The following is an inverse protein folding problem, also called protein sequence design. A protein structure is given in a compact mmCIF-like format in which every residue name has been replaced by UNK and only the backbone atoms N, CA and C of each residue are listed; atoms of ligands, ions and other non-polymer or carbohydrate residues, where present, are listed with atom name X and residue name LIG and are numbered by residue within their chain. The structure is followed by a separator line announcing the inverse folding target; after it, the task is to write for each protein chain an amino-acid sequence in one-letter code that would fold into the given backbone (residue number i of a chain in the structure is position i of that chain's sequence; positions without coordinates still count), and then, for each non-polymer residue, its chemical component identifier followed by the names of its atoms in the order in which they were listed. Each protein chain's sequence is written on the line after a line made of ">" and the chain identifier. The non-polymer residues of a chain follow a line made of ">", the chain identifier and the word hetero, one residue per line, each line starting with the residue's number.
data_IF_621288142344
#
_entry.id   IF_621288142344
#
_cell.length_a   1.000
_cell.length_b   1.000
_cell.length_c   1.000
_cell.angle_alpha   90.00
_cell.angle_beta   90.00
_cell.angle_gamma   90.00
#
_symmetry.space_group_name_H-M   'P 1'
#
loop_
_entity.id
_entity.type
_entity.pdbx_description
1 polymer ?
#
# COMPACT_ATOMS: atom_id res chain seq x y z
N UNK A 1 -32.38 -7.51 76.95
CA UNK A 1 -30.90 -6.58 77.66
C UNK A 1 -30.50 -7.30 76.89
N UNK A 2 -29.50 -6.61 75.66
CA UNK A 2 -29.31 -4.60 75.98
C UNK A 2 -29.01 -4.42 74.66
N UNK A 3 -29.36 -3.21 73.96
CA UNK A 3 -29.44 -2.16 72.87
C UNK A 3 -28.26 -2.17 72.91
N UNK A 4 -27.13 -1.92 71.93
CA UNK A 4 -26.51 -0.52 71.34
C UNK A 4 -26.43 -0.46 70.14
N UNK A 5 -27.69 0.85 69.68
CA UNK A 5 -27.80 1.66 68.42
C UNK A 5 -26.21 2.31 68.63
N UNK A 6 -25.51 2.85 67.21
CA UNK A 6 -25.11 4.09 66.56
C UNK A 6 -25.40 4.48 65.36
N UNK A 7 -26.24 5.28 65.39
CA UNK A 7 -25.93 6.78 64.33
C UNK A 7 -25.18 7.34 64.08
N UNK A 8 -24.37 8.24 63.16
CA UNK A 8 -25.01 8.33 62.07
C UNK A 8 -23.82 9.04 61.64
N UNK A 9 -24.25 9.17 60.23
CA UNK A 9 -23.65 10.51 59.50
C UNK A 9 -23.22 10.03 57.71
N UNK A 10 -24.39 11.28 57.02
CA UNK A 10 -23.29 10.96 55.70
C UNK A 10 -24.38 10.16 54.51
N UNK A 11 -25.12 11.35 54.02
CA UNK A 11 -25.75 11.36 52.65
C UNK A 11 -25.23 11.93 51.65
N UNK A 12 -25.87 11.49 50.16
CA UNK A 12 -24.77 12.13 48.56
C UNK A 12 -23.68 11.59 48.39
N UNK A 13 -23.58 10.61 47.59
CA UNK A 13 -23.24 10.92 46.27
C UNK A 13 -23.84 9.88 45.12
N UNK A 14 -24.70 10.82 44.42
CA UNK A 14 -25.33 9.78 42.97
C UNK A 14 -24.25 9.89 42.05
N UNK A 15 -23.67 9.15 41.36
CA UNK A 15 -22.87 9.60 39.49
C UNK A 15 -21.59 8.20 39.70
N UNK A 16 -22.71 7.66 38.52
CA UNK A 16 -22.71 7.79 37.40
C UNK A 16 -21.59 6.72 36.41
N UNK A 17 -21.51 6.49 35.34
CA UNK A 17 -21.03 5.94 34.26
C UNK A 17 -20.00 4.88 34.47
N UNK A 18 -20.41 3.37 34.00
CA UNK A 18 -20.78 2.98 32.72
C UNK A 18 -19.73 2.37 32.30
N UNK A 19 -19.85 1.54 31.21
CA UNK A 19 -18.92 0.43 30.65
C UNK A 19 -17.46 0.25 30.45
N UNK A 20 -17.87 -1.22 30.96
CA UNK A 20 -17.06 -2.25 30.00
C UNK A 20 -15.35 -1.80 29.65
N UNK A 21 -14.32 -2.77 30.44
CA UNK A 21 -13.00 -2.43 29.64
C UNK A 21 -12.86 -3.45 28.97
N UNK A 22 -13.83 -3.39 27.19
CA UNK A 22 -13.73 -3.68 26.38
C UNK A 22 -11.88 -3.04 25.14
N UNK A 23 -11.55 -4.19 25.42
CA UNK A 23 -10.44 -4.12 24.32
C UNK A 23 -10.33 -2.49 23.34
N UNK A 24 -8.93 -2.56 24.01
CA UNK A 24 -8.32 -1.34 23.34
C UNK A 24 -8.09 -1.91 21.66
N UNK A 25 -9.23 -2.14 21.01
CA UNK A 25 -9.29 -2.12 19.72
C UNK A 25 -8.69 -0.83 18.81
N UNK A 26 -7.34 -0.82 18.40
CA UNK A 26 -7.02 0.23 17.19
C UNK A 26 -8.22 0.57 16.97
N UNK A 27 -8.21 2.28 17.37
CA UNK A 27 -8.31 3.09 17.01
C UNK A 27 -7.58 3.33 15.80
N UNK A 28 -7.26 2.83 14.78
CA UNK A 28 -6.73 3.40 13.18
C UNK A 28 -7.70 3.98 12.35
N UNK A 29 -8.92 3.77 12.85
CA UNK A 29 -10.21 4.38 11.54
C UNK A 29 -10.87 4.97 12.39
N UNK A 30 -10.69 6.42 12.58
CA UNK A 30 -11.50 7.63 12.20
C UNK A 30 -12.08 8.02 10.91
N UNK A 31 -13.13 8.46 10.64
CA UNK A 31 -13.69 8.69 9.11
C UNK A 31 -12.58 9.81 8.34
N UNK A 32 -11.55 9.99 8.96
CA UNK A 32 -10.21 11.00 8.62
C UNK A 32 -8.90 9.88 8.04
N UNK A 33 -9.03 8.98 8.54
CA UNK A 33 -7.67 8.19 8.35
C UNK A 33 -8.03 7.51 6.98
N UNK A 34 -9.10 7.10 6.60
CA UNK A 34 -9.11 6.19 5.07
C UNK A 34 -8.95 6.86 3.79
N UNK A 35 -9.18 8.16 3.92
CA UNK A 35 -9.48 9.24 2.49
C UNK A 35 -7.76 9.49 2.59
N UNK A 36 -7.06 9.85 4.09
CA UNK A 36 -5.41 10.06 3.87
C UNK A 36 -4.78 8.67 3.51
N UNK A 37 -5.21 8.06 3.63
CA UNK A 37 -4.58 6.10 3.12
C UNK A 37 -4.66 6.36 1.42
N UNK A 38 -6.05 6.73 1.44
CA UNK A 38 -6.19 6.56 -0.47
C UNK A 38 -5.44 7.52 -0.80
N UNK A 39 -5.41 8.78 -0.42
CA UNK A 39 -5.06 9.58 -1.36
C UNK A 39 -3.09 9.52 -0.94
N UNK A 40 -2.30 8.88 -0.11
CA UNK A 40 -1.04 8.40 0.03
C UNK A 40 -0.85 7.39 -1.26
N UNK A 41 -1.95 6.39 -1.39
CA UNK A 41 -1.80 5.15 -2.58
C UNK A 41 -1.85 6.12 -3.59
N UNK A 42 -3.01 7.26 -4.23
CA UNK A 42 -2.59 7.99 -5.51
C UNK A 42 -1.45 8.29 -5.79
N UNK A 43 -0.52 8.98 -4.33
CA UNK A 43 0.36 9.82 -4.40
C UNK A 43 1.89 8.64 -5.05
N UNK A 44 1.43 7.32 -4.76
CA UNK A 44 2.78 6.40 -4.94
C UNK A 44 2.16 5.89 -6.08
N UNK A 45 0.84 5.93 -6.74
CA UNK A 45 0.95 5.44 -8.11
C UNK A 45 1.43 6.92 -9.07
N UNK A 46 1.30 8.15 -8.82
CA UNK A 46 1.87 9.15 -9.39
C UNK A 46 3.50 9.27 -9.75
N UNK A 47 3.52 8.66 -8.44
CA UNK A 47 5.01 8.26 -8.38
C UNK A 47 6.06 7.35 -9.29
N UNK A 48 4.88 6.47 -9.54
CA UNK A 48 5.24 4.67 -10.36
C UNK A 48 5.10 5.14 -11.61
N UNK A 49 4.26 5.99 -12.06
CA UNK A 49 3.96 6.63 -13.17
C UNK A 49 5.04 7.72 -13.40
N UNK A 50 5.31 8.51 -13.14
CA UNK A 50 6.36 9.23 -13.46
C UNK A 50 7.72 8.57 -13.55
N UNK A 51 8.16 7.96 -12.70
CA UNK A 51 9.18 6.82 -12.85
C UNK A 51 9.41 6.18 -14.02
N UNK A 52 8.36 4.95 -14.43
CA UNK A 52 8.67 4.56 -15.87
C UNK A 52 8.04 5.36 -17.26
N UNK A 53 7.65 6.21 -16.90
CA UNK A 53 7.51 7.88 -18.07
C UNK A 53 9.25 7.76 -18.02
N UNK A 54 10.00 8.20 -17.00
CA UNK A 54 11.32 8.29 -16.92
C UNK A 54 12.47 7.21 -17.58
N UNK A 55 12.09 6.13 -17.58
CA UNK A 55 12.56 4.50 -17.59
C UNK A 55 12.45 4.65 -19.51
N UNK A 56 10.83 5.05 -19.56
CA UNK A 56 10.57 4.96 -21.11
C UNK A 56 11.70 5.72 -22.18
N UNK A 57 11.94 7.00 -21.47
CA UNK A 57 12.64 8.33 -21.99
C UNK A 57 14.19 7.69 -21.94
N UNK A 58 14.45 7.47 -21.28
CA UNK A 58 15.77 6.61 -21.05
C UNK A 58 16.08 5.32 -21.27
N UNK A 59 15.18 4.74 -22.09
CA UNK A 59 15.47 2.82 -22.82
C UNK A 59 15.65 3.22 -24.18
N UNK A 60 16.70 2.10 -24.62
CA UNK A 60 17.25 1.99 -25.66
C UNK A 60 16.49 1.30 -26.77
N UNK A 61 16.01 0.17 -26.00
CA UNK A 61 15.26 -1.13 -26.65
C UNK A 61 13.73 -1.04 -27.15
N UNK A 62 13.73 -1.32 -28.30
CA UNK A 62 12.25 -1.17 -28.51
C UNK A 62 10.84 -2.10 -27.48
N UNK A 63 11.12 -3.43 -27.32
CA UNK A 63 10.81 -3.93 -26.24
C UNK A 63 10.35 -3.38 -24.99
N UNK A 64 11.63 -2.97 -24.50
CA UNK A 64 11.23 -2.25 -23.27
C UNK A 64 10.77 -1.35 -23.23
N UNK A 65 10.76 -0.56 -24.20
CA UNK A 65 9.76 0.62 -24.22
C UNK A 65 8.25 0.33 -23.99
N UNK A 66 8.06 -0.93 -25.28
CA UNK A 66 6.62 -1.32 -24.51
C UNK A 66 6.18 -1.80 -23.79
N UNK A 67 7.08 -2.63 -22.91
CA UNK A 67 6.87 -2.76 -21.44
C UNK A 67 6.53 -1.84 -20.47
N UNK A 68 7.30 -1.03 -20.36
CA UNK A 68 7.54 0.52 -19.75
C UNK A 68 5.54 0.96 -20.11
N UNK A 69 5.15 1.07 -21.49
CA UNK A 69 4.01 1.97 -21.10
C UNK A 69 3.03 0.90 -20.96
N UNK A 70 3.37 -0.20 -20.90
CA UNK A 70 2.20 -1.19 -20.58
C UNK A 70 1.99 -0.84 -18.73
N UNK A 71 3.01 -0.74 -18.00
CA UNK A 71 3.23 -0.18 -16.30
C UNK A 71 2.49 1.11 -16.22
N UNK A 72 3.40 2.25 -17.21
CA UNK A 72 2.47 3.34 -17.05
C UNK A 72 0.87 3.49 -17.02
N UNK A 73 0.55 1.94 -17.89
CA UNK A 73 -1.11 1.81 -18.41
C UNK A 73 -2.02 1.59 -17.34
N UNK A 74 -0.80 0.30 -16.43
CA UNK A 74 -1.65 -0.36 -15.66
C UNK A 74 -1.62 0.65 -14.09
N UNK A 75 -0.40 1.06 -14.06
CA UNK A 75 -0.83 2.48 -12.57
C UNK A 75 -1.77 3.54 -12.94
N UNK A 76 -1.96 4.18 -14.37
CA UNK A 76 -2.59 4.85 -14.61
C UNK A 76 -4.01 4.63 -14.65
N UNK A 77 -4.72 3.05 -14.82
CA UNK A 77 -5.51 2.26 -14.33
C UNK A 77 -5.39 2.33 -12.48
N UNK A 78 -4.52 1.69 -11.56
CA UNK A 78 -4.81 1.88 -10.56
C UNK A 78 -5.37 3.46 -10.20
N UNK A 79 -4.80 4.17 -10.52
CA UNK A 79 -4.81 5.97 -9.68
C UNK A 79 -6.33 6.40 -10.08
N UNK A 80 -7.01 5.83 -11.59
CA UNK A 80 -8.23 6.38 -11.68
C UNK A 80 -8.54 5.63 -10.63
N UNK A 81 -8.60 4.13 -10.00
CA UNK A 81 -10.07 3.79 -9.17
C UNK A 81 -9.67 3.52 -7.75
N UNK A 82 -8.25 4.35 -7.56
CA UNK A 82 -8.38 5.13 -5.95
C UNK A 82 -8.84 6.42 -6.15
N UNK A 83 -9.16 7.62 -7.06
CA UNK A 83 -9.62 8.49 -7.20
C UNK A 83 -10.87 8.20 -7.15
N UNK A 84 -11.38 7.98 -7.75
CA UNK A 84 -13.08 7.32 -7.84
C UNK A 84 -13.35 6.93 -6.77
N UNK A 85 -12.63 5.85 -5.69
CA UNK A 85 -13.14 5.57 -4.28
C UNK A 85 -13.35 6.89 -3.74
N UNK A 86 -12.12 7.52 -3.66
CA UNK A 86 -12.19 8.51 -3.16
C UNK A 86 -13.20 9.87 -3.63
N UNK A 87 -13.77 9.70 -4.48
CA UNK A 87 -15.22 10.56 -4.50
C UNK A 87 -16.11 9.96 -3.94
N UNK A 88 -16.46 8.24 -4.17
CA UNK A 88 -17.47 7.57 -3.94
C UNK A 88 -16.85 6.55 -3.32
N UNK A 89 -17.15 6.35 -1.64
CA UNK A 89 -16.72 4.83 -0.99
C UNK A 89 -17.12 3.78 -1.62
N UNK A 90 -18.70 3.88 -2.14
CA UNK A 90 -19.13 2.35 -2.16
C UNK A 90 -18.79 1.87 -3.45
N UNK A 91 -17.67 2.41 -4.27
CA UNK A 91 -17.27 1.38 -5.22
C UNK A 91 -16.20 1.03 -4.60
N UNK A 92 -15.60 0.63 -3.61
CA UNK A 92 -15.03 -0.47 -3.05
C UNK A 92 -15.37 -1.20 -3.07
N UNK A 93 -16.84 -1.54 -3.18
CA UNK A 93 -17.47 -3.13 -3.07
C UNK A 93 -17.48 -3.58 -5.06
N UNK A 94 -16.94 -2.85 -5.70
CA UNK A 94 -17.44 -3.06 -7.00
C UNK A 94 -15.84 -3.65 -7.73
N UNK A 95 -15.00 -3.48 -6.74
CA UNK A 95 -13.57 -4.13 -6.79
C UNK A 95 -13.57 -5.98 -7.01
N UNK A 96 -13.58 -6.83 -8.01
CA UNK A 96 -13.96 -7.83 -8.10
C UNK A 96 -12.82 -8.59 -7.43
N UNK A 97 -12.95 -10.32 -7.33
CA UNK A 97 -11.97 -10.90 -6.54
C UNK A 97 -11.33 -11.30 -7.94
N UNK A 98 -9.65 -11.12 -7.91
CA UNK A 98 -8.66 -11.96 -8.57
C UNK A 98 -8.06 -12.36 -7.86
N UNK A 99 -7.74 -13.95 -7.99
CA UNK A 99 -6.73 -14.89 -6.70
C UNK A 99 -5.82 -15.27 -7.34
N UNK A 100 -4.97 -14.47 -7.45
CA UNK A 100 -3.48 -15.41 -7.70
C UNK A 100 -2.97 -14.78 -6.64
N UNK A 101 -1.76 -15.73 -6.27
CA UNK A 101 -0.22 -15.32 -5.58
C UNK A 101 0.76 -14.94 -6.34
N UNK A 102 1.11 -14.11 -5.77
CA UNK A 102 2.68 -13.73 -6.82
C UNK A 102 3.92 -14.10 -5.73
N UNK A 103 4.59 -14.71 -6.87
CA UNK A 103 6.01 -15.17 -5.97
C UNK A 103 7.05 -13.76 -6.06
N UNK A 104 8.02 -13.75 -4.83
CA UNK A 104 8.86 -12.88 -4.88
C UNK A 104 10.24 -13.16 -5.32
N UNK A 105 10.81 -12.60 -6.22
CA UNK A 105 11.75 -13.02 -7.26
C UNK A 105 13.24 -12.71 -6.42
N UNK A 106 13.20 -11.38 -6.03
CA UNK A 106 14.42 -10.76 -5.17
C UNK A 106 15.64 -10.98 -5.48
N UNK A 107 15.20 -10.19 -6.96
CA UNK A 107 16.34 -10.07 -7.92
C UNK A 107 17.31 -9.09 -7.08
N UNK A 108 16.71 -8.05 -6.89
CA UNK A 108 16.79 -6.41 -6.83
C UNK A 108 17.41 -6.12 -5.16
N UNK A 109 16.45 -7.11 -4.88
CA UNK A 109 17.03 -7.29 -2.79
C UNK A 109 18.22 -7.14 -2.86
N UNK A 110 19.29 -7.44 -3.39
CA UNK A 110 20.40 -7.97 -3.16
C UNK A 110 21.66 -6.73 -3.80
N UNK A 111 21.04 -5.42 -4.22
CA UNK A 111 21.54 -4.87 -5.45
C UNK A 111 21.84 -3.59 -4.59
N UNK A 112 22.61 -2.74 -4.69
CA UNK A 112 22.65 -1.51 -3.46
C UNK A 112 21.83 -0.23 -3.58
N UNK A 113 21.34 0.47 -2.69
CA UNK A 113 20.30 1.54 -2.43
C UNK A 113 21.26 2.61 -3.23
N UNK A 114 20.74 3.10 -4.72
CA UNK A 114 21.42 3.96 -5.58
C UNK A 114 19.96 4.71 -5.58
N UNK A 115 20.26 6.14 -5.16
CA UNK A 115 19.69 7.42 -5.38
C UNK A 115 18.93 7.86 -6.54
N UNK A 116 18.23 7.84 -7.10
CA UNK A 116 17.85 8.21 -8.70
C UNK A 116 18.42 9.36 -8.85
N UNK A 117 19.19 9.58 -9.69
CA UNK A 117 19.80 11.58 -10.26
C UNK A 117 18.85 11.32 -11.48
N UNK A 118 19.07 12.62 -11.96
CA UNK A 118 18.69 12.75 -12.85
C UNK A 118 19.39 12.26 -14.74
N UNK A 119 20.17 12.13 -14.21
CA UNK A 119 20.70 11.55 -15.25
C UNK A 119 21.07 10.00 -15.15
N UNK A 120 20.41 9.06 -14.31
CA UNK A 120 20.56 7.68 -13.77
C UNK A 120 20.14 7.17 -15.71
N UNK A 121 20.98 6.36 -15.70
CA UNK A 121 21.13 5.40 -16.73
C UNK A 121 19.65 4.53 -16.73
N UNK A 122 19.53 3.71 -17.66
CA UNK A 122 18.67 2.49 -17.76
C UNK A 122 18.55 1.28 -16.53
N UNK A 123 19.68 1.67 -16.46
CA UNK A 123 20.00 -0.14 -15.48
C UNK A 123 19.39 0.69 -13.87
N UNK A 124 20.10 2.07 -13.67
CA UNK A 124 20.04 2.49 -12.74
C UNK A 124 18.53 2.62 -12.23
N UNK A 125 17.23 3.29 -13.08
CA UNK A 125 16.19 3.35 -13.17
C UNK A 125 15.70 2.20 -12.55
N UNK A 126 15.80 1.19 -13.53
CA UNK A 126 15.20 -0.47 -12.87
C UNK A 126 15.10 -1.25 -11.40
N UNK A 127 16.68 -0.64 -11.03
CA UNK A 127 16.63 -1.13 -10.06
C UNK A 127 16.30 -0.02 -9.21
N UNK A 128 16.05 0.92 -9.17
CA UNK A 128 15.39 2.21 -8.11
C UNK A 128 13.59 1.77 -8.44
N UNK A 129 13.49 1.32 -9.42
CA UNK A 129 11.74 1.31 -9.84
C UNK A 129 11.50 -0.32 -9.17
N UNK A 130 12.30 -1.63 -9.52
CA UNK A 130 11.59 -2.93 -8.56
C UNK A 130 11.97 -2.38 -7.09
N UNK A 131 12.70 -1.88 -6.24
CA UNK A 131 12.82 -1.70 -4.91
C UNK A 131 12.02 -0.38 -4.37
N UNK A 132 11.29 0.32 -5.26
CA UNK A 132 10.58 1.03 -5.04
C UNK A 132 9.03 0.39 -5.01
N UNK A 133 8.83 -0.35 -5.95
CA UNK A 133 8.00 -1.80 -5.89
C UNK A 133 7.51 -2.21 -5.07
N UNK A 134 8.82 -2.75 -4.05
CA UNK A 134 8.83 -3.43 -2.81
C UNK A 134 8.62 -3.02 -1.85
N UNK A 135 8.69 -1.67 -1.86
CA UNK A 135 8.88 -1.07 -0.74
C UNK A 135 6.74 -0.79 -0.75
N UNK A 136 6.30 -0.55 -1.82
CA UNK A 136 4.72 -0.17 -2.01
C UNK A 136 3.92 -1.40 -1.57
N UNK A 137 4.80 -2.56 -2.05
CA UNK A 137 4.20 -3.73 -1.73
C UNK A 137 4.16 -4.26 0.22
N UNK A 138 5.53 -3.79 0.93
CA UNK A 138 5.67 -3.87 2.15
C UNK A 138 4.26 -3.15 2.70
N UNK A 139 3.95 -1.96 2.28
CA UNK A 139 3.63 -0.74 2.78
C UNK A 139 1.68 -1.17 2.94
N UNK A 140 1.16 -1.96 1.07
CA UNK A 140 0.26 -2.22 1.18
C UNK A 140 -0.30 -3.37 1.91
N UNK A 141 0.75 -4.01 2.12
CA UNK A 141 0.18 -5.46 2.95
C UNK A 141 0.08 -5.08 3.91
N UNK A 142 0.79 -4.15 4.55
CA UNK A 142 0.92 -3.48 6.79
C UNK A 142 -0.73 -3.28 5.99
N UNK A 143 -1.23 -2.49 5.40
CA UNK A 143 -2.63 -1.13 5.54
C UNK A 143 -3.48 -2.75 5.28
N UNK A 144 -2.71 -3.66 4.20
CA UNK A 144 -4.51 -4.76 4.31
C UNK A 144 -4.26 -5.47 5.81
N UNK A 145 -3.42 -5.88 6.36
CA UNK A 145 -3.26 -6.65 7.99
C UNK A 145 -4.07 -5.70 8.72
N UNK A 146 -3.83 -4.48 8.99
CA UNK A 146 -4.15 -3.68 10.16
C UNK A 146 -5.85 -3.89 9.79
N UNK A 147 -6.22 -3.96 7.69
CA UNK A 147 -8.07 -3.91 7.53
C UNK A 147 -8.52 -4.90 7.44
N UNK A 148 -7.98 -6.03 8.12
CA UNK A 148 -8.29 -7.76 7.75
C UNK A 148 -9.57 -7.80 7.90
N UNK A 149 -10.32 -7.97 6.76
CA UNK A 149 -12.05 -8.49 6.95
C UNK A 149 -13.26 -6.91 6.56
N UNK A 150 -11.97 -5.98 6.08
CA UNK A 150 -12.83 -4.91 5.33
C UNK A 150 -12.49 -5.22 3.63
N UNK A 151 -13.38 -4.15 3.65
CA UNK A 151 -13.21 -3.75 1.55
C UNK A 151 -11.96 -3.30 0.75
N UNK A 152 -11.64 -2.35 2.31
CA UNK A 152 -10.61 -1.82 2.23
C UNK A 152 -9.21 -2.83 2.10
N UNK A 153 -9.29 -3.82 3.21
CA UNK A 153 -8.25 -4.53 3.41
C UNK A 153 -8.06 -5.30 2.32
N UNK A 154 -8.70 -5.75 1.67
CA UNK A 154 -9.46 -6.59 0.44
C UNK A 154 -8.66 -6.05 -0.94
N UNK A 155 -9.01 -4.36 -0.99
CA UNK A 155 -7.93 -3.71 -2.26
C UNK A 155 -6.66 -3.61 -1.46
N UNK A 156 -6.14 -3.35 -0.80
CA UNK A 156 -4.84 -3.24 -0.07
C UNK A 156 -3.95 -4.18 -0.66
N UNK A 157 -4.64 -5.52 -0.88
CA UNK A 157 -4.14 -7.30 -0.68
C UNK A 157 -4.20 -7.13 -2.09
N UNK A 158 -4.58 -6.77 -2.66
CA UNK A 158 -4.53 -7.10 -4.23
C UNK A 158 -3.29 -5.98 -4.94
N UNK A 159 -3.81 -4.50 -4.55
CA UNK A 159 -2.69 -3.50 -4.91
C UNK A 159 -1.02 -4.18 -4.56
N UNK A 160 -1.31 -4.87 -3.38
CA UNK A 160 0.19 -5.72 -2.82
C UNK A 160 0.32 -6.19 -3.87
N UNK A 161 -0.19 -7.49 -4.30
CA UNK A 161 0.13 -8.38 -5.25
C UNK A 161 0.37 -7.50 -6.77
N UNK A 162 -0.46 -6.76 -7.02
CA UNK A 162 -0.12 -6.48 -8.45
C UNK A 162 1.56 -5.56 -7.91
N UNK A 163 2.15 -4.72 -6.99
CA UNK A 163 2.91 -4.02 -7.21
C UNK A 163 4.23 -5.17 -6.83
N UNK A 164 4.11 -6.65 -6.27
CA UNK A 164 4.55 -7.63 -6.41
C UNK A 164 4.70 -8.21 -7.85
N UNK A 165 3.96 -8.35 -8.69
CA UNK A 165 4.01 -8.67 -9.97
C UNK A 165 4.90 -7.15 -11.30
N UNK A 166 4.27 -6.44 -10.65
CA UNK A 166 5.45 -5.20 -11.39
C UNK A 166 6.87 -5.17 -10.97
N UNK A 167 6.99 -5.74 -9.33
CA UNK A 167 8.64 -5.60 -8.98
C UNK A 167 9.52 -7.20 -9.97
N UNK A 168 8.56 -8.09 -9.87
CA UNK A 168 9.08 -9.32 -10.50
C UNK A 168 9.27 -8.86 -12.23
N UNK A 169 8.44 -8.38 -12.86
CA UNK A 169 8.32 -7.53 -14.10
C UNK A 169 9.89 -6.94 -14.64
N UNK A 170 10.10 -6.09 -13.33
CA UNK A 170 11.32 -5.38 -13.29
C UNK A 170 12.48 -5.62 -13.64
N UNK A 171 12.30 -6.92 -12.29
CA UNK A 171 13.47 -7.65 -12.20
C UNK A 171 13.80 -8.87 -13.51
N UNK A 172 12.77 -8.93 -13.92
CA UNK A 172 13.32 -9.91 -15.10
C UNK A 172 13.60 -8.62 -16.60
N UNK A 173 13.27 -7.69 -16.56
CA UNK A 173 13.60 -6.75 -17.40
C UNK A 173 14.95 -6.51 -17.17
N UNK A 174 15.52 -6.26 -16.02
CA UNK A 174 17.11 -6.13 -15.72
C UNK A 174 17.65 -7.47 -15.89
N UNK A 175 17.34 -8.77 -15.78
CA UNK A 175 17.81 -9.82 -15.94
C UNK A 175 17.86 -9.64 -17.55
N UNK A 176 16.59 -9.89 -18.01
CA UNK A 176 17.15 -9.76 -19.94
C UNK A 176 18.10 -8.92 -20.43
N UNK A 177 17.96 -7.42 -20.20
CA UNK A 177 18.89 -6.74 -21.17
C UNK A 177 20.08 -6.00 -20.25
N UNK A 178 20.22 -6.39 -18.92
CA UNK A 178 21.60 -5.87 -18.22
C UNK A 178 22.78 -7.27 -17.94
N UNK A 179 21.70 -8.19 -17.75
CA UNK A 179 22.56 -9.40 -17.10
C UNK A 179 22.75 -10.52 -18.54
N UNK A 180 22.33 -10.46 -19.20
CA UNK A 180 22.70 -11.14 -20.58
C UNK A 180 23.20 -10.75 -21.55
N UNK A 181 23.41 -9.22 -21.10
CA UNK A 181 24.06 -8.03 -22.43
C UNK A 181 25.80 -8.28 -21.65
N UNK A 182 26.00 -8.89 -20.56
CA UNK A 182 27.22 -8.58 -20.17
C UNK A 182 28.23 -9.91 -20.44
#
# INVERSE_FOLDING_TARGET
>A
MQYILIQSAGFENFMFCEQTHKVREIHILSEQNWKKIIEAAVKVEEQSIALYSMALENSKYPSSKVFLKQLVAEETGHKNRLEAIMNDQTKISELGAHDGAVQDLKIVDMLQDTGLSSDADYEAILVYAAKREKSTYDYYRTLALGLKGSKMGELFSKLAQEELGHKNKLEKEYDDCILTEN
#
